data_IF_227671594256
#
_entry.id   IF_227671594256
#
_cell.length_a   1.000
_cell.length_b   1.000
_cell.length_c   1.000
_cell.angle_alpha   90.00
_cell.angle_beta   90.00
_cell.angle_gamma   90.00
#
_symmetry.space_group_name_H-M   'P 1'
#
loop_
_entity.id
_entity.type
_entity.pdbx_description
1 polymer ?
#
# COMPACT_ATOMS: atom_id res chain seq x y z
N UNK A 1 28.90 -2.45 41.93
CA UNK A 1 28.40 -2.49 40.09
C UNK A 1 28.73 -3.55 39.29
N UNK A 2 28.53 -4.93 39.40
CA UNK A 2 29.18 -6.42 38.67
C UNK A 2 28.53 -5.84 37.12
N UNK A 3 30.01 -5.63 36.67
CA UNK A 3 29.89 -5.37 35.36
C UNK A 3 29.49 -7.15 35.08
N UNK A 4 28.80 -6.97 34.24
CA UNK A 4 28.26 -8.55 33.43
C UNK A 4 29.08 -8.43 32.53
N UNK A 5 29.63 -9.60 32.26
CA UNK A 5 30.66 -10.47 31.65
C UNK A 5 30.43 -11.18 30.91
N UNK A 6 29.16 -10.92 29.41
CA UNK A 6 28.94 -11.73 28.71
C UNK A 6 30.00 -12.28 28.14
N UNK A 7 29.72 -13.60 27.63
CA UNK A 7 31.27 -14.57 27.26
C UNK A 7 30.82 -14.51 26.04
N UNK A 8 31.97 -14.10 25.57
CA UNK A 8 32.63 -13.61 23.78
C UNK A 8 31.93 -14.78 22.59
N UNK A 9 32.07 -15.64 23.30
CA UNK A 9 31.31 -16.92 22.55
C UNK A 9 29.88 -16.90 22.50
N UNK A 10 29.17 -16.58 22.63
CA UNK A 10 27.92 -16.03 22.97
C UNK A 10 27.00 -15.47 21.91
N UNK A 11 28.28 -14.09 22.01
CA UNK A 11 28.17 -13.05 21.07
C UNK A 11 28.10 -13.92 19.37
N UNK A 12 29.15 -14.50 19.04
CA UNK A 12 29.37 -15.16 17.56
C UNK A 12 28.29 -16.18 17.24
N UNK A 13 28.35 -17.27 18.04
CA UNK A 13 27.55 -18.15 18.24
C UNK A 13 26.08 -18.28 18.18
N UNK A 14 25.64 -17.26 18.40
CA UNK A 14 24.15 -16.82 18.52
C UNK A 14 24.11 -15.87 17.49
N UNK A 15 24.75 -14.38 17.18
CA UNK A 15 24.29 -13.51 16.45
C UNK A 15 24.85 -14.15 14.90
N UNK A 16 25.61 -14.70 14.62
CA UNK A 16 25.81 -14.68 13.00
C UNK A 16 25.17 -15.94 13.04
N UNK A 17 24.42 -16.88 13.21
CA UNK A 17 23.34 -17.38 13.28
C UNK A 17 21.84 -16.83 12.92
N UNK A 18 21.54 -15.94 13.81
CA UNK A 18 20.26 -15.03 13.73
C UNK A 18 20.61 -13.97 13.13
N UNK A 19 21.57 -13.56 12.20
CA UNK A 19 21.21 -12.43 11.33
C UNK A 19 20.99 -13.24 10.00
N UNK A 20 21.75 -14.50 9.89
CA UNK A 20 21.80 -15.67 8.76
C UNK A 20 20.32 -16.05 8.74
N UNK A 21 19.86 -16.57 9.43
CA UNK A 21 17.99 -16.71 9.28
C UNK A 21 17.57 -15.60 8.87
N UNK A 22 17.60 -14.67 9.72
CA UNK A 22 16.86 -13.33 9.59
C UNK A 22 16.61 -12.62 8.27
N UNK A 23 17.63 -12.90 7.58
CA UNK A 23 18.20 -12.42 6.08
C UNK A 23 17.75 -13.88 5.47
N UNK A 24 17.35 -14.70 5.21
CA UNK A 24 16.78 -16.10 4.74
C UNK A 24 15.15 -15.55 4.70
N UNK A 25 14.58 -15.32 6.11
CA UNK A 25 13.21 -14.74 6.69
C UNK A 25 12.93 -13.67 5.78
N UNK A 26 13.73 -13.04 5.71
CA UNK A 26 13.21 -11.63 4.95
C UNK A 26 13.08 -11.96 3.32
N UNK A 27 13.79 -12.06 3.07
CA UNK A 27 14.09 -12.89 1.42
C UNK A 27 12.76 -13.50 0.91
N UNK A 28 12.00 -14.54 1.76
CA UNK A 28 11.21 -15.79 1.61
C UNK A 28 9.62 -14.42 2.00
N UNK A 29 10.15 -13.89 2.90
CA UNK A 29 8.90 -12.71 3.09
C UNK A 29 8.87 -11.83 1.66
N UNK A 30 9.91 -11.21 1.47
CA UNK A 30 9.82 -10.28 -0.09
C UNK A 30 9.04 -10.73 -1.03
N UNK A 31 9.60 -12.30 -1.51
CA UNK A 31 8.77 -13.64 -2.28
C UNK A 31 7.13 -13.41 -2.33
N UNK A 32 6.99 -13.95 -1.24
CA UNK A 32 5.68 -14.18 -0.36
C UNK A 32 5.07 -12.76 -0.36
N UNK A 33 5.10 -11.64 -0.62
CA UNK A 33 4.88 -10.74 -0.65
C UNK A 33 4.22 -9.73 -2.15
N UNK A 34 5.52 -10.35 -2.77
CA UNK A 34 5.55 -10.15 -4.39
C UNK A 34 4.32 -10.99 -5.14
N UNK A 35 4.15 -12.15 -4.75
CA UNK A 35 3.31 -13.37 -4.79
C UNK A 35 1.93 -13.16 -4.87
N UNK A 36 1.59 -12.25 -3.27
CA UNK A 36 0.49 -12.11 -2.33
C UNK A 36 -0.22 -10.99 -3.13
N UNK A 37 0.44 -9.53 -3.23
CA UNK A 37 1.03 -8.96 -3.99
C UNK A 37 -0.20 -9.13 -5.63
N UNK A 38 -1.19 -9.89 -5.44
CA UNK A 38 -1.87 -9.42 -7.22
C UNK A 38 -2.34 -8.10 -7.51
N UNK A 39 -2.00 -7.72 -9.08
CA UNK A 39 -2.31 -6.66 -9.75
C UNK A 39 -3.70 -6.94 -10.18
N UNK A 40 -4.75 -6.24 -9.12
CA UNK A 40 -6.32 -6.06 -9.23
C UNK A 40 -6.21 -5.42 -10.39
N UNK A 41 -7.04 -6.39 -11.50
CA UNK A 41 -7.90 -5.96 -12.39
C UNK A 41 -8.18 -4.68 -12.34
N UNK A 42 -7.78 -3.39 -12.67
CA UNK A 42 -8.75 -2.11 -12.55
C UNK A 42 -10.15 -2.58 -13.69
N UNK A 43 -11.32 -2.54 -12.75
CA UNK A 43 -12.11 -2.10 -14.00
C UNK A 43 -12.16 -1.33 -14.81
N UNK A 44 -12.25 -1.38 -15.92
CA UNK A 44 -11.48 -0.64 -17.22
C UNK A 44 -12.32 0.74 -17.54
N UNK A 45 -13.33 0.64 -16.63
CA UNK A 45 -14.59 1.92 -16.39
C UNK A 45 -14.05 2.58 -15.32
N UNK A 46 -13.32 2.15 -14.50
CA UNK A 46 -12.55 3.04 -13.59
C UNK A 46 -11.00 3.69 -14.19
N UNK A 47 -10.68 3.01 -14.57
CA UNK A 47 -9.52 3.55 -15.57
C UNK A 47 -10.08 5.16 -16.35
N UNK A 48 -10.96 4.46 -17.31
CA UNK A 48 -11.52 5.72 -18.24
C UNK A 48 -11.83 6.92 -17.34
N UNK A 49 -12.96 6.94 -16.20
CA UNK A 49 -13.05 7.54 -15.37
C UNK A 49 -11.88 8.57 -15.03
N UNK A 50 -11.04 7.95 -14.34
CA UNK A 50 -9.51 8.51 -13.94
C UNK A 50 -8.95 9.42 -15.34
N UNK A 51 -9.34 8.57 -16.41
CA UNK A 51 -8.18 9.68 -17.67
C UNK A 51 -9.46 11.00 -17.76
N UNK A 52 -10.76 10.68 -17.80
CA UNK A 52 -11.39 11.73 -17.98
C UNK A 52 -11.47 12.72 -17.28
N UNK A 53 -11.24 12.53 -15.79
CA UNK A 53 -11.10 13.81 -14.91
C UNK A 53 -9.82 13.92 -14.84
N UNK A 54 -9.02 13.47 -14.85
CA UNK A 54 -7.61 14.14 -15.63
C UNK A 54 -7.19 14.76 -16.97
N UNK A 55 -8.08 14.26 -17.69
CA UNK A 55 -8.45 15.31 -19.27
C UNK A 55 -9.18 17.21 -18.47
N UNK A 56 -10.17 16.50 -17.93
CA UNK A 56 -11.06 17.36 -17.37
C UNK A 56 -9.98 18.66 -16.36
N UNK A 57 -9.22 17.85 -15.28
CA UNK A 57 -8.44 18.78 -14.77
C UNK A 57 -6.88 19.57 -15.52
N UNK A 58 -6.65 19.39 -16.61
CA UNK A 58 -5.79 19.48 -17.95
C UNK A 58 -6.60 21.37 -18.59
N UNK A 59 -7.81 20.15 -18.92
CA UNK A 59 -8.97 21.42 -19.65
C UNK A 59 -8.78 22.94 -18.86
N UNK A 60 -9.08 22.40 -17.27
CA UNK A 60 -9.22 23.71 -16.27
C UNK A 60 -8.03 24.79 -16.38
N UNK A 61 -7.21 24.15 -15.72
CA UNK A 61 -5.48 24.33 -15.71
C UNK A 61 -5.25 24.89 -17.49
N UNK A 62 -4.94 24.09 -18.25
CA UNK A 62 -4.30 24.47 -19.40
C UNK A 62 -5.29 25.17 -20.76
N UNK A 63 -6.49 25.78 -20.07
CA UNK A 63 -7.53 26.35 -21.21
C UNK A 63 -6.76 27.70 -21.30
N UNK A 64 -6.42 28.11 -21.47
CA UNK A 64 -5.68 29.65 -21.71
C UNK A 64 -5.58 29.21 -23.28
N UNK A 65 -4.68 28.06 -23.55
CA UNK A 65 -3.42 27.92 -24.38
C UNK A 65 -4.53 27.28 -25.84
N UNK A 66 -5.90 27.56 -25.55
CA UNK A 66 -6.83 27.03 -26.74
C UNK A 66 -7.87 28.14 -27.08
N UNK A 67 -8.28 27.88 -28.60
CA UNK A 67 -9.33 29.44 -28.80
C UNK A 67 -10.43 29.12 -28.08
N UNK A 68 -11.35 30.05 -27.77
CA UNK A 68 -12.47 30.34 -27.12
C UNK A 68 -12.99 29.11 -27.35
N UNK A 69 -13.62 28.95 -28.93
CA UNK A 69 -14.56 27.93 -28.68
C UNK A 69 -13.85 26.95 -29.24
N UNK A 70 -12.74 26.13 -28.83
CA UNK A 70 -12.36 25.06 -28.71
C UNK A 70 -12.76 24.81 -27.40
N UNK A 71 -12.53 25.59 -26.27
CA UNK A 71 -12.48 25.44 -24.93
C UNK A 71 -14.02 25.57 -24.30
N UNK A 72 -15.29 26.42 -25.21
CA UNK A 72 -16.30 26.02 -24.59
C UNK A 72 -16.93 24.51 -25.34
N UNK A 73 -16.29 23.91 -26.48
CA UNK A 73 -17.15 22.81 -26.86
C UNK A 73 -16.77 21.90 -26.09
N UNK A 74 -15.34 21.95 -25.68
CA UNK A 74 -14.98 20.65 -24.69
C UNK A 74 -15.23 20.94 -23.24
N UNK A 75 -16.07 22.27 -22.76
CA UNK A 75 -15.91 22.27 -21.51
C UNK A 75 -17.87 21.74 -21.40
N UNK A 76 -18.31 22.02 -22.59
CA UNK A 76 -19.87 21.35 -22.70
C UNK A 76 -19.69 20.16 -22.91
N UNK A 77 -19.03 19.31 -23.89
CA UNK A 77 -18.90 17.71 -23.31
C UNK A 77 -18.46 17.46 -21.83
N UNK A 78 -17.85 18.11 -20.72
CA UNK A 78 -18.17 17.21 -19.88
C UNK A 78 -18.98 18.43 -18.85
N UNK A 79 -19.74 19.16 -19.15
CA UNK A 79 -20.52 19.85 -17.50
C UNK A 79 -21.82 20.00 -18.58
N UNK A 80 -22.44 19.40 -19.65
CA UNK A 80 -23.68 19.47 -20.35
C UNK A 80 -24.77 18.84 -19.19
N UNK A 81 -25.54 19.57 -19.03
CA UNK A 81 -26.81 19.14 -17.98
C UNK A 81 -27.30 18.49 -18.12
N UNK A 82 -27.78 17.44 -19.46
CA UNK A 82 -28.46 16.31 -19.81
C UNK A 82 -27.83 14.87 -20.41
N UNK A 83 -26.05 15.40 -21.20
CA UNK A 83 -25.20 14.39 -21.50
C UNK A 83 -23.55 14.94 -20.57
N UNK A 84 -23.57 15.59 -20.18
CA UNK A 84 -22.28 15.76 -20.09
C UNK A 84 -21.61 14.84 -18.90
N UNK A 85 -20.63 14.60 -19.76
CA UNK A 85 -19.95 13.21 -18.48
C UNK A 85 -19.85 13.23 -17.47
N UNK A 86 -19.59 14.24 -16.98
CA UNK A 86 -19.79 14.35 -15.15
C UNK A 86 -21.13 14.18 -14.72
N UNK A 87 -22.30 14.89 -15.45
CA UNK A 87 -23.47 14.48 -14.93
C UNK A 87 -23.96 13.26 -14.84
N UNK A 88 -23.90 12.98 -15.72
CA UNK A 88 -24.60 11.48 -16.26
C UNK A 88 -23.58 10.51 -15.09
N UNK A 89 -21.94 10.66 -14.96
CA UNK A 89 -21.81 9.48 -13.81
C UNK A 89 -21.78 9.61 -12.42
N UNK A 90 -22.13 11.13 -12.33
CA UNK A 90 -22.74 11.73 -10.84
C UNK A 90 -23.59 10.91 -10.45
N UNK A 91 -24.37 10.76 -10.71
CA UNK A 91 -26.09 9.94 -11.36
C UNK A 91 -26.09 8.44 -10.93
N UNK A 92 -24.49 7.95 -11.93
CA UNK A 92 -24.49 6.48 -11.70
C UNK A 92 -24.29 6.25 -10.04
N UNK A 93 -24.45 4.86 -9.28
CA UNK A 93 -24.37 4.90 -7.82
C UNK A 93 -23.36 5.23 -7.30
N UNK A 94 -23.31 6.70 -6.53
CA UNK A 94 -22.30 7.00 -5.68
C UNK A 94 -22.53 6.30 -5.12
N UNK A 95 -21.56 5.03 -4.74
CA UNK A 95 -20.74 4.19 -4.04
C UNK A 95 -19.33 4.84 -4.12
N UNK A 96 -19.39 6.12 -3.82
CA UNK A 96 -18.26 6.65 -2.82
C UNK A 96 -17.67 5.26 -1.79
N UNK A 97 -16.79 5.08 -1.84
CA UNK A 97 -16.03 3.64 -1.72
C UNK A 97 -16.88 3.17 0.11
N UNK A 98 -17.71 2.17 -0.23
CA UNK A 98 -18.43 1.57 0.65
C UNK A 98 -17.54 1.47 2.14
N UNK A 99 -17.25 1.95 3.02
CA UNK A 99 -16.42 0.90 3.71
C UNK A 99 -17.12 0.03 3.99
N UNK A 100 -17.70 -0.33 4.17
CA UNK A 100 -18.70 -1.63 4.77
C UNK A 100 -18.67 -2.55 3.57
N UNK A 101 -18.29 -2.69 2.06
CA UNK A 101 -18.14 -3.32 1.28
C UNK A 101 -17.04 -4.44 1.67
N UNK A 102 -17.48 -5.83 1.95
CA UNK A 102 -16.35 -6.27 2.35
C UNK A 102 -15.22 -7.37 1.42
N UNK A 103 -15.36 -6.49 0.50
CA UNK A 103 -14.17 -6.84 -0.76
C UNK A 103 -13.35 -5.87 -0.54
N UNK A 104 -13.59 -4.67 0.11
CA UNK A 104 -12.90 -3.04 -0.17
C UNK A 104 -12.13 -3.20 1.34
N UNK A 105 -12.81 -3.81 2.16
CA UNK A 105 -12.13 -3.81 3.46
C UNK A 105 -11.60 -5.05 3.99
N UNK A 106 -11.82 -6.02 2.98
CA UNK A 106 -10.77 -7.50 2.78
C UNK A 106 -9.15 -6.98 2.48
N UNK A 107 -9.48 -5.87 1.07
CA UNK A 107 -8.35 -5.51 0.12
C UNK A 107 -7.04 -4.47 1.50
N UNK A 108 -7.90 -3.42 2.63
CA UNK A 108 -7.36 -2.79 3.28
C UNK A 108 -6.22 -3.58 4.00
N UNK A 109 -7.64 -4.41 4.88
CA UNK A 109 -6.86 -5.32 6.00
C UNK A 109 -5.75 -6.37 5.40
N UNK A 110 -5.77 -7.07 4.05
CA UNK A 110 -4.84 -7.84 3.36
C UNK A 110 -3.83 -6.74 3.00
N UNK A 111 -3.41 -5.60 2.81
CA UNK A 111 -2.42 -4.43 3.16
C UNK A 111 -1.78 -4.29 4.26
N UNK A 112 -2.77 -4.20 5.82
CA UNK A 112 -1.99 -3.82 6.50
C UNK A 112 -1.28 -5.13 7.10
N UNK A 113 -2.14 -5.84 7.26
CA UNK A 113 -1.44 -7.57 7.68
C UNK A 113 -0.41 -7.78 7.06
N UNK A 114 -0.13 -7.55 5.73
CA UNK A 114 1.02 -8.43 4.81
C UNK A 114 2.20 -7.44 5.25
N UNK A 115 2.05 -6.27 6.19
CA UNK A 115 3.09 -5.13 6.98
C UNK A 115 3.23 -5.51 8.31
N UNK A 116 1.95 -6.21 9.12
CA UNK A 116 1.96 -6.19 10.51
C UNK A 116 2.34 -8.14 10.51
N UNK A 117 1.84 -8.46 10.07
CA UNK A 117 2.09 -9.94 10.55
C UNK A 117 3.55 -10.91 10.23
N UNK A 118 4.55 -10.12 9.71
CA UNK A 118 5.92 -10.42 9.53
C UNK A 118 6.50 -9.72 10.48
N UNK A 119 6.22 -8.57 11.60
CA UNK A 119 6.96 -7.89 12.49
C UNK A 119 6.55 -8.79 13.73
N UNK A 120 5.49 -9.10 13.89
CA UNK A 120 4.90 -10.21 15.06
C UNK A 120 5.67 -11.58 15.04
N UNK A 121 5.67 -12.11 13.70
CA UNK A 121 6.34 -13.30 13.72
C UNK A 121 7.88 -12.99 13.93
N UNK A 122 8.66 -12.17 13.60
CA UNK A 122 10.28 -12.29 13.74
C UNK A 122 10.43 -11.72 15.29
N UNK A 123 9.57 -11.09 15.68
CA UNK A 123 9.50 -10.80 17.16
C UNK A 123 9.15 -11.57 18.11
N UNK A 124 8.21 -12.52 17.72
CA UNK A 124 8.11 -13.98 18.34
C UNK A 124 9.00 -14.76 17.88
N UNK A 125 9.41 -15.01 17.01
CA UNK A 125 10.86 -16.19 16.83
C UNK A 125 11.86 -15.98 17.37
N UNK A 126 12.32 -14.15 17.52
CA UNK A 126 13.61 -14.11 18.45
C UNK A 126 13.11 -14.36 20.23
N UNK A 127 12.19 -14.03 20.12
CA UNK A 127 12.12 -14.26 21.40
C UNK A 127 11.89 -15.48 22.20
N UNK A 128 11.19 -16.55 21.57
CA UNK A 128 11.87 -17.85 21.47
C UNK A 128 12.98 -18.47 21.47
N UNK A 129 13.60 -17.98 20.29
CA UNK A 129 15.41 -18.65 20.14
C UNK A 129 15.87 -18.25 21.16
N UNK A 130 15.82 -17.26 21.33
CA UNK A 130 17.07 -16.45 22.25
C UNK A 130 16.24 -16.10 23.72
N UNK A 131 14.96 -16.71 24.61
CA UNK A 131 14.42 -16.52 25.16
C UNK A 131 15.69 -17.36 26.54
N UNK A 132 16.45 -16.89 27.13
CA UNK A 132 17.25 -17.53 27.83
C UNK A 132 18.67 -16.57 28.35
N UNK A 133 19.02 -15.70 27.20
CA UNK A 133 20.18 -15.39 27.51
C UNK A 133 20.15 -13.49 27.53
N UNK A 134 20.93 -12.94 28.39
CA UNK A 134 20.73 -11.29 28.25
C UNK A 134 21.73 -10.95 26.66
N UNK A 135 20.99 -10.29 25.91
CA UNK A 135 21.44 -9.86 24.31
C UNK A 135 21.69 -8.78 24.39
N UNK A 136 21.77 -7.99 25.45
CA UNK A 136 22.50 -6.28 25.62
C UNK A 136 22.20 -5.61 27.61
N UNK A 137 22.89 -5.49 27.76
CA UNK A 137 22.42 -4.52 28.48
C UNK A 137 21.50 -3.62 27.84
N UNK A 138 20.38 -3.20 28.53
CA UNK A 138 19.82 -1.70 28.04
C UNK A 138 20.44 -0.78 28.63
N UNK A 139 20.46 0.25 27.62
CA UNK A 139 21.01 1.26 27.75
C UNK A 139 19.98 2.50 29.06
#
# INVERSE_FOLDING_TARGET
>A
MTDLLLDPAIRTWVFVPIVVVTFFVGIVRHYVHLLLVSKKKNELEKVQDTHYLAKARLLRQNGHILSHNDFTMRKQFFVNEQEGYLHSRIQGPSTGPNPLDPAMMTEMLKGNMLNMVPMLVIGGWINWTFSGFVTTRGM
#
